data_IF_598335863205
#
_entry.id   IF_598335863205
#
_cell.length_a   1.000
_cell.length_b   1.000
_cell.length_c   1.000
_cell.angle_alpha   90.00
_cell.angle_beta   90.00
_cell.angle_gamma   90.00
#
_symmetry.space_group_name_H-M   'P 1'
#
loop_
_entity.id
_entity.type
_entity.pdbx_description
1 polymer ?
#
# COMPACT_ATOMS: atom_id res chain seq x y z
N UNK A 1 -8.01 -30.33 -0.62
CA UNK A 1 -8.48 -28.59 -0.01
C UNK A 1 -8.31 -27.93 -1.54
N UNK A 2 -9.47 -27.56 -1.96
CA UNK A 2 -9.86 -27.02 -3.71
C UNK A 2 -9.38 -25.42 -3.34
N UNK A 3 -8.80 -25.17 -4.39
CA UNK A 3 -7.79 -23.22 -4.38
C UNK A 3 -8.25 -23.32 -5.54
N UNK A 4 -9.56 -22.67 -5.29
CA UNK A 4 -10.60 -21.90 -6.31
C UNK A 4 -9.66 -20.93 -6.94
N UNK A 5 -9.64 -21.52 -7.98
CA UNK A 5 -8.86 -20.46 -8.71
C UNK A 5 -9.45 -19.05 -9.46
N UNK A 6 -10.20 -18.24 -8.46
CA UNK A 6 -11.03 -17.09 -8.95
C UNK A 6 -10.28 -16.46 -9.80
N UNK A 7 -10.88 -16.34 -10.85
CA UNK A 7 -10.87 -15.74 -12.26
C UNK A 7 -9.90 -14.03 -12.02
N UNK A 8 -9.23 -13.54 -12.94
CA UNK A 8 -8.46 -12.32 -12.90
C UNK A 8 -10.05 -11.45 -13.35
N UNK A 9 -10.51 -10.69 -12.63
CA UNK A 9 -11.39 -9.99 -12.44
C UNK A 9 -10.84 -8.74 -12.42
N UNK A 10 -11.26 -7.69 -13.57
CA UNK A 10 -10.40 -6.29 -13.25
C UNK A 10 -10.24 -6.04 -11.46
N UNK A 11 -9.69 -5.21 -11.11
CA UNK A 11 -9.11 -5.43 -9.47
C UNK A 11 -9.94 -4.49 -8.71
N UNK A 12 -11.10 -5.15 -8.15
CA UNK A 12 -11.99 -4.34 -7.44
C UNK A 12 -11.35 -3.61 -6.24
N UNK A 13 -11.54 -2.68 -6.59
CA UNK A 13 -11.10 -1.58 -5.49
C UNK A 13 -11.38 -1.60 -4.33
N UNK A 14 -11.00 -1.50 -2.78
CA UNK A 14 -10.75 -1.79 -1.41
C UNK A 14 -11.95 -0.58 -1.31
N UNK A 15 -13.00 -1.13 -0.88
CA UNK A 15 -14.14 -0.54 -0.39
C UNK A 15 -13.69 -0.05 1.17
N UNK A 16 -14.56 1.20 1.40
CA UNK A 16 -14.48 1.59 3.03
C UNK A 16 -14.74 0.22 3.49
N UNK A 17 -15.66 -0.07 3.81
CA UNK A 17 -16.57 -1.15 4.55
C UNK A 17 -15.41 -2.37 4.65
N UNK A 18 -14.85 -2.97 3.34
CA UNK A 18 -13.74 -3.97 3.51
C UNK A 18 -12.23 -3.30 4.17
N UNK A 19 -12.40 -1.87 4.17
CA UNK A 19 -11.19 -1.82 5.05
C UNK A 19 -11.72 -1.68 6.67
N UNK A 20 -12.70 -0.94 6.96
CA UNK A 20 -13.10 -0.79 8.41
C UNK A 20 -12.82 -2.64 9.11
N UNK A 21 -13.40 -3.48 8.47
CA UNK A 21 -13.27 -4.85 8.52
C UNK A 21 -12.01 -5.25 8.83
N UNK A 22 -11.24 -5.30 7.73
CA UNK A 22 -9.69 -5.01 7.72
C UNK A 22 -9.20 -4.85 9.17
N UNK A 23 -9.15 -3.47 9.60
CA UNK A 23 -8.95 -2.57 10.99
C UNK A 23 -9.44 -3.26 12.10
N UNK A 24 -10.66 -4.36 12.18
CA UNK A 24 -11.11 -4.48 12.69
C UNK A 24 -10.65 -5.76 13.02
N UNK A 25 -9.69 -7.08 12.17
CA UNK A 25 -9.66 -7.98 11.81
C UNK A 25 -7.77 -8.09 12.36
N UNK A 26 -6.85 -6.96 12.19
CA UNK A 26 -5.99 -6.80 13.03
C UNK A 26 -6.13 -6.19 14.64
N UNK A 27 -6.76 -5.25 14.88
CA UNK A 27 -7.19 -5.33 16.32
C UNK A 27 -7.34 -6.70 16.90
N UNK A 28 -8.50 -7.78 16.50
CA UNK A 28 -8.62 -8.80 17.06
C UNK A 28 -7.52 -10.06 16.94
N UNK A 29 -6.78 -9.87 15.52
CA UNK A 29 -5.98 -11.35 15.22
C UNK A 29 -4.71 -10.80 15.34
N UNK A 30 -4.06 -9.36 15.58
CA UNK A 30 -3.04 -8.76 15.26
C UNK A 30 -2.31 -8.80 13.80
N UNK A 31 -0.69 -8.12 13.72
CA UNK A 31 -0.25 -8.40 12.49
C UNK A 31 0.06 -9.90 12.03
N UNK A 32 0.01 -10.61 10.92
CA UNK A 32 0.48 -11.84 10.48
C UNK A 32 -0.36 -12.96 10.03
N UNK A 33 -1.28 -12.50 10.75
CA UNK A 33 -2.71 -13.45 10.64
C UNK A 33 -3.62 -13.51 9.58
N UNK A 34 -3.15 -12.95 8.52
CA UNK A 34 -3.93 -12.61 7.35
C UNK A 34 -5.06 -13.84 6.60
N UNK A 35 -5.12 -15.00 6.76
CA UNK A 35 -5.57 -15.91 6.60
C UNK A 35 -7.04 -16.04 7.83
N UNK A 36 -6.67 -15.74 9.07
CA UNK A 36 -7.74 -15.46 9.85
C UNK A 36 -8.52 -14.15 9.54
N UNK A 37 -8.13 -13.23 8.81
CA UNK A 37 -8.60 -12.40 8.73
C UNK A 37 -9.14 -11.91 7.28
N UNK A 38 -8.71 -12.74 6.46
CA UNK A 38 -9.32 -12.89 5.47
C UNK A 38 -10.55 -13.83 5.28
N UNK A 39 -10.44 -14.96 6.42
CA UNK A 39 -12.06 -16.05 6.61
C UNK A 39 -12.96 -15.41 7.72
N UNK A 40 -12.50 -14.82 8.64
CA UNK A 40 -13.50 -13.79 9.73
C UNK A 40 -13.77 -12.29 9.10
N UNK A 41 -13.42 -11.52 8.64
CA UNK A 41 -13.72 -10.26 8.34
C UNK A 41 -13.85 -9.88 6.97
N UNK A 42 -13.11 -10.18 6.38
CA UNK A 42 -12.91 -9.81 4.54
C UNK A 42 -12.89 -11.04 3.70
N UNK A 43 -14.39 -11.69 3.76
CA UNK A 43 -14.83 -12.60 3.15
C UNK A 43 -14.46 -12.73 1.12
N UNK A 44 -14.40 -11.66 0.97
CA UNK A 44 -14.55 -11.40 -0.34
C UNK A 44 -13.07 -10.94 -0.71
N UNK A 45 -11.84 -11.11 0.13
CA UNK A 45 -10.42 -10.78 -0.10
C UNK A 45 -9.90 -12.46 0.24
N UNK A 46 -8.89 -12.41 -0.70
CA UNK A 46 -7.78 -13.62 -0.54
C UNK A 46 -6.88 -12.88 0.67
N UNK A 47 -6.58 -14.47 1.23
CA UNK A 47 -5.43 -14.14 2.19
C UNK A 47 -4.43 -13.43 1.49
N UNK A 48 -3.69 -13.67 0.41
CA UNK A 48 -2.79 -12.77 -0.27
C UNK A 48 -3.36 -11.45 -0.57
N UNK A 49 -4.98 -10.83 -1.20
CA UNK A 49 -4.71 -9.73 -1.37
C UNK A 49 -4.93 -8.75 0.00
N UNK A 50 -5.32 -9.58 1.41
CA UNK A 50 -5.40 -8.53 2.48
C UNK A 50 -3.65 -9.11 2.81
N UNK A 51 -2.24 -9.82 2.28
CA UNK A 51 -1.43 -9.40 2.98
C UNK A 51 -1.03 -8.31 2.08
N UNK A 52 -0.94 -8.01 0.90
CA UNK A 52 -0.62 -7.59 -0.06
C UNK A 52 -1.31 -6.03 0.53
N UNK A 53 -2.49 -5.68 0.29
CA UNK A 53 -3.24 -4.36 1.06
C UNK A 53 -2.51 -3.98 2.63
N UNK A 54 -2.38 -4.96 3.23
CA UNK A 54 -1.38 -4.40 4.84
C UNK A 54 -0.40 -3.99 4.40
N UNK A 55 0.26 -4.88 3.50
CA UNK A 55 1.89 -4.18 3.56
C UNK A 55 2.12 -2.44 3.03
N UNK A 56 0.85 -2.32 2.23
CA UNK A 56 0.46 -1.30 1.31
C UNK A 56 0.08 0.09 2.30
N UNK A 57 -0.81 -0.42 3.19
CA UNK A 57 -1.46 0.63 4.12
C UNK A 57 -0.16 0.54 5.35
N UNK A 58 0.64 -0.08 5.62
CA UNK A 58 1.61 -0.59 6.67
C UNK A 58 2.49 0.92 5.88
N UNK A 59 2.79 0.62 4.89
CA UNK A 59 3.79 1.76 4.28
C UNK A 59 3.22 2.91 4.33
N UNK A 60 1.74 3.15 3.48
CA UNK A 60 1.57 4.77 3.75
C UNK A 60 1.25 5.18 5.02
N UNK A 61 0.58 4.32 5.48
CA UNK A 61 0.70 4.80 7.40
C UNK A 61 1.96 5.52 7.83
N UNK A 62 3.08 4.81 7.72
CA UNK A 62 4.58 5.42 7.84
C UNK A 62 4.91 6.68 7.37
N UNK A 63 4.95 6.48 5.56
CA UNK A 63 4.86 7.83 5.57
C UNK A 63 3.91 9.14 5.42
N UNK A 64 3.04 9.19 5.63
CA UNK A 64 1.72 9.76 6.71
C UNK A 64 2.22 10.51 7.65
N UNK A 65 2.63 10.07 9.00
CA UNK A 65 3.64 9.79 10.23
C UNK A 65 5.12 11.10 9.71
N UNK A 66 5.37 10.38 8.71
CA UNK A 66 6.74 10.99 8.54
C UNK A 66 6.90 11.96 7.81
N UNK A 67 5.46 12.44 7.30
CA UNK A 67 5.16 13.66 5.98
C UNK A 67 5.01 14.61 7.16
N UNK A 68 4.69 14.80 8.27
CA UNK A 68 4.65 15.80 9.14
C UNK A 68 6.09 16.37 9.98
N UNK A 69 7.30 15.15 9.12
CA UNK A 69 8.20 15.50 9.45
C UNK A 69 9.36 15.74 8.54
N UNK A 70 8.83 15.51 7.55
CA UNK A 70 9.66 16.01 6.28
C UNK A 70 9.09 16.77 5.32
N UNK A 71 10.14 17.89 5.54
CA UNK A 71 9.62 19.13 4.49
C UNK A 71 10.01 18.51 2.98
N UNK A 72 9.65 18.63 1.74
CA UNK A 72 9.94 18.30 0.16
C UNK A 72 11.30 19.15 -0.10
N UNK A 73 12.04 17.47 0.12
CA UNK A 73 13.22 17.32 -0.74
C UNK A 73 13.21 18.13 -2.11
N UNK A 74 12.28 18.04 -2.88
CA UNK A 74 12.14 17.90 -4.90
C UNK A 74 12.51 19.91 -4.97
N UNK A 75 12.59 20.64 -3.80
CA UNK A 75 12.50 21.48 -4.34
C UNK A 75 13.78 22.87 -3.96
N UNK A 76 15.47 21.67 -3.53
CA UNK A 76 16.26 22.22 -3.35
C UNK A 76 17.28 21.92 -5.07
N UNK A 77 16.59 21.17 -6.14
CA UNK A 77 17.31 20.97 -7.04
C UNK A 77 16.77 22.15 -8.81
N UNK A 78 16.92 23.01 -8.23
CA UNK A 78 16.83 24.06 -9.56
C UNK A 78 18.15 24.48 -9.90
N UNK A 79 18.88 23.54 -11.26
CA UNK A 79 20.04 24.16 -11.80
C UNK A 79 19.36 24.99 -12.87
N UNK A 80 19.36 26.33 -12.96
CA UNK A 80 19.31 27.65 -13.73
C UNK A 80 19.49 27.21 -14.76
N UNK A 81 19.23 27.57 -16.49
CA UNK A 81 19.36 26.95 -17.48
C UNK A 81 20.00 28.41 -18.13
N UNK A 82 21.37 28.13 -17.93
CA UNK A 82 22.69 29.08 -17.90
C UNK A 82 24.03 28.86 -18.14
N UNK A 83 24.46 27.33 -18.52
CA UNK A 83 25.73 27.53 -18.93
C UNK A 83 26.20 26.65 -20.21
N UNK A 84 26.71 27.22 -21.17
CA UNK A 84 26.93 26.56 -22.28
C UNK A 84 28.30 26.43 -22.09
N UNK A 85 28.74 24.65 -22.61
CA UNK A 85 30.17 24.15 -22.86
C UNK A 85 29.87 23.45 -23.83
N UNK A 86 29.86 23.14 -24.84
CA UNK A 86 30.30 22.06 -25.45
C UNK A 86 31.47 22.44 -26.20
N UNK A 87 32.57 21.69 -25.52
CA UNK A 87 34.10 21.20 -25.91
C UNK A 87 34.26 20.15 -25.74
N UNK A 88 34.13 18.87 -26.80
CA UNK A 88 34.89 17.71 -27.03
C UNK A 88 36.21 17.72 -28.16
N UNK A 89 37.13 17.79 -28.61
CA UNK A 89 37.93 17.43 -29.51
C UNK A 89 37.13 16.28 -30.20
#
# INVERSE_FOLDING_TARGET
MECTKQERRKGIPWTEEEHRLFLMGLAKHGKGDWRGISRNFVVSRTPTQVASHAQKYFIRLNSWNKENKRSNIRDIISPNPGAVSRSRL
#
